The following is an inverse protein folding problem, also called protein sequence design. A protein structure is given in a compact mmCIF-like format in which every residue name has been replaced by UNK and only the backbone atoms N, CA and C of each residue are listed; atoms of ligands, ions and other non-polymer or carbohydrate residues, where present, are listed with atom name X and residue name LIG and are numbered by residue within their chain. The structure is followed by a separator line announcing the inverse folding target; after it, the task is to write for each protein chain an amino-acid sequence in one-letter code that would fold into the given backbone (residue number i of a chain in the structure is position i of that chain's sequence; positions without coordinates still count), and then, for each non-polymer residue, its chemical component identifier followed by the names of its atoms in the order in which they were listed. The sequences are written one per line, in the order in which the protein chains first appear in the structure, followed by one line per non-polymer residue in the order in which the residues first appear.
data_IF_719684370737
#
_entry.id   IF_719684370737
#
_cell.length_a   1.000
_cell.length_b   1.000
_cell.length_c   1.000
_cell.angle_alpha   90.00
_cell.angle_beta   90.00
_cell.angle_gamma   90.00
#
_symmetry.space_group_name_H-M   'P 1'
#
loop_
_entity.id
_entity.type
_entity.pdbx_description
1 polymer ?
#
# COMPACT_ATOMS: atom_id res chain seq x y z
N UNK A 1 -13.32 -16.88 -54.10
CA UNK A 1 -11.91 -15.70 -53.88
C UNK A 1 -12.47 -15.95 -52.04
N UNK A 2 -11.08 -16.18 -51.28
CA UNK A 2 -11.32 -16.31 -49.69
C UNK A 2 -11.82 -17.55 -49.03
N UNK A 3 -11.36 -17.95 -48.14
CA UNK A 3 -9.76 -18.08 -47.42
C UNK A 3 -9.48 -19.02 -46.88
N UNK A 4 -8.41 -19.52 -46.95
CA UNK A 4 -7.89 -20.40 -45.87
C UNK A 4 -8.44 -20.06 -44.34
N UNK A 5 -8.53 -21.17 -43.70
CA UNK A 5 -8.38 -21.18 -42.13
C UNK A 5 -8.06 -22.38 -41.66
N UNK A 6 -6.89 -22.64 -41.67
CA UNK A 6 -6.21 -23.91 -40.93
C UNK A 6 -5.85 -24.06 -39.51
N UNK A 7 -6.19 -24.67 -39.19
CA UNK A 7 -5.64 -25.19 -37.52
C UNK A 7 -6.29 -24.81 -36.75
N UNK A 8 -7.56 -25.47 -35.93
CA UNK A 8 -7.48 -25.85 -34.54
C UNK A 8 -8.36 -27.47 -34.55
N UNK A 9 -7.72 -28.58 -35.23
CA UNK A 9 -8.45 -29.88 -34.84
C UNK A 9 -8.01 -30.16 -33.95
N UNK A 10 -8.35 -30.10 -33.07
CA UNK A 10 -7.77 -30.53 -31.52
C UNK A 10 -8.38 -32.02 -31.43
N UNK A 11 -7.35 -33.22 -31.41
CA UNK A 11 -7.76 -34.89 -32.28
C UNK A 11 -8.50 -35.29 -30.99
N UNK A 12 -10.04 -35.28 -31.76
CA UNK A 12 -11.01 -36.27 -30.61
C UNK A 12 -10.45 -37.56 -30.10
N UNK A 13 -10.83 -37.49 -28.92
CA UNK A 13 -10.00 -38.91 -28.42
C UNK A 13 -11.64 -39.74 -28.61
N UNK A 14 -10.91 -41.08 -29.54
CA UNK A 14 -12.14 -42.07 -29.75
C UNK A 14 -12.01 -43.25 -29.49
N UNK A 15 -12.86 -43.39 -28.04
CA UNK A 15 -12.79 -44.38 -27.34
C UNK A 15 -14.08 -45.21 -27.76
N UNK A 16 -13.47 -47.03 -28.05
CA UNK A 16 -14.53 -47.94 -28.42
C UNK A 16 -15.28 -48.74 -27.33
N UNK A 17 -16.32 -48.59 -26.98
CA UNK A 17 -16.84 -49.51 -26.12
C UNK A 17 -17.77 -50.25 -26.38
N UNK A 18 -17.87 -52.02 -26.48
CA UNK A 18 -19.01 -52.63 -26.66
C UNK A 18 -19.51 -52.16 -28.16
N UNK A 19 -18.65 -51.86 -29.64
CA UNK A 19 -18.84 -51.76 -30.91
C UNK A 19 -19.51 -50.17 -30.67
N UNK A 20 -19.60 -49.35 -29.93
CA UNK A 20 -20.27 -48.16 -29.98
C UNK A 20 -18.94 -47.17 -30.01
N UNK A 21 -19.00 -46.14 -30.83
CA UNK A 21 -18.07 -45.18 -31.30
C UNK A 21 -18.49 -43.88 -30.29
N UNK A 22 -17.61 -43.40 -29.37
CA UNK A 22 -17.65 -42.41 -28.62
C UNK A 22 -16.90 -40.91 -29.20
N UNK A 23 -17.26 -39.57 -29.69
CA UNK A 23 -16.68 -38.56 -30.02
C UNK A 23 -17.07 -37.63 -28.44
N UNK A 24 -15.77 -36.86 -27.84
CA UNK A 24 -15.83 -36.07 -26.73
C UNK A 24 -15.24 -34.87 -27.55
N UNK A 25 -16.40 -33.59 -27.37
CA UNK A 25 -15.55 -32.33 -28.24
C UNK A 25 -16.14 -30.97 -26.83
N UNK A 26 -14.17 -30.87 -26.97
CA UNK A 26 -14.26 -30.20 -25.38
C UNK A 26 -14.88 -28.59 -26.06
N UNK A 27 -15.86 -28.37 -25.41
CA UNK A 27 -16.24 -26.88 -25.87
C UNK A 27 -16.37 -26.56 -24.68
N UNK A 28 -15.54 -25.15 -24.99
CA UNK A 28 -15.43 -24.39 -23.58
C UNK A 28 -16.83 -23.02 -23.40
N UNK A 29 -17.36 -23.80 -22.28
CA UNK A 29 -18.61 -22.82 -21.52
C UNK A 29 -19.57 -23.69 -21.25
N UNK A 30 -20.07 -24.97 -22.06
CA UNK A 30 -21.19 -25.73 -21.95
C UNK A 30 -20.45 -27.29 -22.64
N UNK A 31 -20.61 -28.11 -21.39
CA UNK A 31 -20.34 -29.25 -21.25
C UNK A 31 -21.41 -29.73 -21.70
N UNK A 32 -22.20 -30.33 -22.92
CA UNK A 32 -23.18 -30.43 -23.62
C UNK A 32 -22.56 -31.89 -24.82
N UNK A 33 -23.00 -33.18 -23.72
CA UNK A 33 -22.96 -34.06 -23.84
C UNK A 33 -23.91 -34.55 -25.16
N UNK A 34 -23.24 -34.18 -26.33
CA UNK A 34 -24.09 -34.97 -27.89
C UNK A 34 -23.78 -36.60 -27.83
N UNK A 35 -24.71 -37.23 -28.00
CA UNK A 35 -24.54 -38.41 -28.35
C UNK A 35 -24.65 -38.95 -29.56
N UNK A 36 -23.87 -39.04 -30.40
CA UNK A 36 -24.49 -39.55 -32.22
C UNK A 36 -24.03 -40.81 -32.15
N UNK A 37 -25.01 -41.41 -32.27
CA UNK A 37 -24.59 -42.88 -32.68
C UNK A 37 -25.33 -43.02 -34.44
N UNK A 38 -24.04 -43.72 -34.91
CA UNK A 38 -24.30 -43.44 -36.50
C UNK A 38 -24.60 -45.31 -36.69
N UNK A 39 -25.87 -45.66 -37.40
CA UNK A 39 -26.58 -46.63 -37.75
C UNK A 39 -27.48 -46.40 -38.62
N UNK A 40 -27.42 -47.07 -39.90
CA UNK A 40 -28.50 -47.02 -40.94
C UNK A 40 -29.51 -46.73 -40.40
N UNK A 41 -30.36 -45.83 -40.51
CA UNK A 41 -31.49 -45.27 -40.18
C UNK A 41 -31.64 -44.34 -38.57
N UNK A 42 -30.87 -43.66 -38.59
CA UNK A 42 -30.99 -42.70 -37.46
C UNK A 42 -31.57 -41.52 -37.43
N UNK A 43 -31.98 -40.69 -37.55
CA UNK A 43 -32.72 -38.97 -37.77
C UNK A 43 -32.10 -38.56 -36.17
N UNK A 44 -31.56 -37.37 -36.54
CA UNK A 44 -30.63 -36.32 -35.76
C UNK A 44 -30.53 -36.65 -34.44
N UNK A 45 -29.71 -35.88 -33.74
CA UNK A 45 -29.27 -35.70 -32.24
C UNK A 45 -30.80 -35.55 -31.38
N UNK A 46 -31.23 -36.77 -30.31
CA UNK A 46 -32.30 -36.33 -29.46
C UNK A 46 -31.35 -35.94 -28.30
N UNK A 47 -32.23 -34.82 -27.93
CA UNK A 47 -32.48 -34.54 -26.50
C UNK A 47 -33.20 -35.71 -25.61
N UNK A 48 -32.58 -36.41 -24.78
CA UNK A 48 -33.39 -37.30 -23.51
C UNK A 48 -34.01 -36.80 -22.79
N UNK A 49 -35.36 -36.49 -22.53
CA UNK A 49 -36.43 -36.46 -21.57
C UNK A 49 -36.48 -37.59 -21.00
N UNK A 50 -36.36 -38.43 -19.77
CA UNK A 50 -35.78 -39.33 -18.83
C UNK A 50 -36.48 -40.36 -18.76
N UNK A 51 -35.40 -41.76 -19.22
CA UNK A 51 -36.08 -42.81 -20.13
C UNK A 51 -35.97 -43.72 -18.36
N UNK A 52 -37.17 -44.39 -18.68
CA UNK A 52 -37.52 -45.40 -17.47
C UNK A 52 -36.28 -46.70 -17.06
N UNK A 53 -35.84 -46.97 -17.91
CA UNK A 53 -34.81 -47.84 -17.83
C UNK A 53 -32.99 -47.52 -17.62
N UNK A 54 -32.76 -46.35 -17.81
CA UNK A 54 -31.28 -45.41 -17.19
C UNK A 54 -31.92 -45.37 -15.69
N UNK A 55 -30.99 -46.09 -14.99
CA UNK A 55 -31.00 -46.15 -13.49
C UNK A 55 -30.43 -44.71 -13.45
N UNK A 56 -31.22 -44.00 -11.95
CA UNK A 56 -30.73 -42.44 -12.22
C UNK A 56 -29.82 -42.34 -11.24
N UNK A 57 -28.59 -42.80 -10.83
CA UNK A 57 -27.53 -42.60 -10.12
C UNK A 57 -26.74 -41.96 -10.92
N UNK A 58 -26.30 -42.45 -13.13
CA UNK A 58 -25.30 -41.60 -13.33
C UNK A 58 -25.88 -40.16 -13.42
N UNK A 59 -27.11 -39.53 -13.88
CA UNK A 59 -27.39 -38.60 -13.95
C UNK A 59 -27.42 -37.51 -12.75
N UNK A 60 -27.53 -38.13 -11.67
CA UNK A 60 -27.37 -37.13 -10.00
C UNK A 60 -25.80 -37.09 -10.14
N UNK A 61 -24.95 -37.65 -10.41
CA UNK A 61 -23.15 -37.73 -10.46
C UNK A 61 -23.01 -36.31 -11.23
N UNK A 62 -23.56 -35.96 -12.45
CA UNK A 62 -23.13 -35.71 -13.55
C UNK A 62 -23.32 -33.68 -12.88
N UNK A 63 -25.18 -33.86 -12.32
CA UNK A 63 -25.35 -32.59 -11.80
C UNK A 63 -24.52 -32.50 -10.49
N UNK A 64 -24.35 -33.18 -9.67
CA UNK A 64 -23.77 -32.91 -8.07
C UNK A 64 -22.07 -32.48 -8.20
N UNK A 65 -21.48 -32.65 -9.30
CA UNK A 65 -20.07 -32.22 -10.02
C UNK A 65 -20.40 -31.17 -10.58
N UNK A 66 -21.00 -30.27 -11.26
CA UNK A 66 -21.39 -28.89 -11.62
C UNK A 66 -21.75 -28.56 -10.75
N UNK A 67 -22.83 -28.55 -9.90
CA UNK A 67 -22.87 -27.75 -8.41
C UNK A 67 -21.71 -27.13 -7.65
N UNK A 68 -20.88 -28.41 -7.51
CA UNK A 68 -19.73 -28.31 -6.26
C UNK A 68 -19.02 -27.50 -7.01
N UNK A 69 -18.92 -27.67 -8.75
CA UNK A 69 -17.73 -26.51 -9.41
C UNK A 69 -17.96 -25.24 -9.19
N UNK A 70 -19.49 -24.92 -9.64
CA UNK A 70 -19.96 -23.38 -9.61
C UNK A 70 -19.96 -23.38 -7.85
N UNK A 71 -20.26 -24.07 -7.14
CA UNK A 71 -19.79 -23.20 -5.60
C UNK A 71 -18.96 -23.14 -5.55
N UNK A 72 -17.67 -23.72 -5.46
CA UNK A 72 -16.57 -23.83 -5.60
C UNK A 72 -15.69 -22.32 -6.09
N UNK A 73 -16.03 -21.85 -6.98
CA UNK A 73 -16.09 -20.48 -7.82
C UNK A 73 -16.51 -19.51 -7.19
N UNK A 74 -18.07 -19.41 -6.63
CA UNK A 74 -18.27 -18.70 -5.99
C UNK A 74 -17.77 -18.19 -4.58
N UNK A 75 -17.37 -19.44 -3.77
CA UNK A 75 -16.62 -19.54 -3.06
C UNK A 75 -15.15 -18.59 -2.84
N UNK A 76 -14.89 -19.16 -3.88
CA UNK A 76 -13.72 -18.28 -4.11
C UNK A 76 -13.48 -16.94 -4.86
N UNK A 77 -14.36 -16.90 -5.40
CA UNK A 77 -14.94 -14.97 -5.63
C UNK A 77 -14.79 -14.60 -4.28
N UNK A 78 -16.25 -14.43 -3.15
CA UNK A 78 -16.23 -14.21 -2.16
C UNK A 78 -14.95 -14.07 -1.37
N UNK A 79 -14.09 -15.51 -1.03
CA UNK A 79 -12.78 -14.87 -0.63
C UNK A 79 -12.11 -14.11 -1.21
N UNK A 80 -11.65 -13.97 -2.16
CA UNK A 80 -11.13 -12.52 -2.86
C UNK A 80 -11.58 -11.20 -3.11
N UNK A 81 -13.01 -11.22 -2.79
CA UNK A 81 -13.42 -10.07 -2.86
C UNK A 81 -13.48 -9.42 -1.13
N UNK A 82 -13.36 -10.26 -0.56
CA UNK A 82 -13.35 -10.12 0.95
C UNK A 82 -11.56 -9.67 1.48
N UNK A 83 -10.53 -10.62 0.77
CA UNK A 83 -9.19 -10.21 0.81
C UNK A 83 -9.03 -8.80 0.23
N UNK A 84 -9.42 -8.70 -0.86
CA UNK A 84 -9.39 -7.28 -1.72
C UNK A 84 -9.93 -6.07 -0.80
N UNK A 85 -11.18 -6.71 0.11
CA UNK A 85 -11.50 -5.15 0.76
C UNK A 85 -10.66 -5.25 1.88
N UNK A 86 -10.19 -6.18 2.98
CA UNK A 86 -8.94 -6.02 4.12
C UNK A 86 -7.90 -5.50 3.12
N UNK A 87 -7.24 -6.35 2.33
CA UNK A 87 -6.16 -5.36 1.28
C UNK A 87 -5.88 -3.78 1.08
N UNK A 88 -7.38 -3.49 0.74
CA UNK A 88 -7.24 -2.09 0.61
C UNK A 88 -7.65 -1.30 2.24
N UNK A 89 -8.47 -1.69 3.04
CA UNK A 89 -8.54 -1.07 4.55
C UNK A 89 -6.78 -1.35 4.69
N UNK A 90 -5.98 -2.16 4.75
CA UNK A 90 -4.60 -2.02 5.06
C UNK A 90 -3.80 -1.26 4.50
N UNK A 91 -3.73 -1.46 3.14
CA UNK A 91 -3.18 0.11 1.94
C UNK A 91 -3.65 1.19 2.56
N UNK A 92 -4.72 1.81 2.64
CA UNK A 92 -5.70 3.06 3.02
C UNK A 92 -4.95 3.43 4.66
N UNK A 93 -5.34 2.09 5.58
CA UNK A 93 -4.42 2.65 6.84
C UNK A 93 -2.82 2.65 6.69
N UNK A 94 -2.13 2.09 5.69
CA UNK A 94 -0.63 2.43 5.37
C UNK A 94 -0.44 3.47 4.48
N UNK A 95 -1.19 4.47 3.84
CA UNK A 95 -0.65 5.41 3.49
C UNK A 95 -0.43 6.77 4.53
N UNK A 96 0.67 6.32 5.33
CA UNK A 96 0.29 7.41 6.03
C UNK A 96 1.42 8.76 5.05
N UNK A 97 0.33 10.20 5.73
CA UNK A 97 0.44 11.34 4.65
C UNK A 97 1.89 11.99 5.56
N UNK A 98 2.65 12.54 4.68
CA UNK A 98 3.20 13.92 5.47
C UNK A 98 2.92 14.91 5.08
N UNK A 99 2.70 15.92 6.08
CA UNK A 99 2.29 17.21 5.51
C UNK A 99 3.35 18.19 6.00
N UNK A 100 3.50 19.38 4.86
CA UNK A 100 4.71 20.18 4.90
C UNK A 100 3.90 21.35 5.50
N UNK A 101 4.34 21.60 6.44
CA UNK A 101 3.27 22.92 7.42
C UNK A 101 4.16 24.51 7.09
N UNK A 102 3.78 25.39 7.29
CA UNK A 102 4.18 26.64 7.15
C UNK A 102 3.77 27.66 8.37
N UNK A 103 3.90 28.91 8.36
CA UNK A 103 3.55 29.55 9.52
C UNK A 103 2.65 30.41 8.52
N UNK A 104 1.53 30.96 9.90
CA UNK A 104 0.61 32.03 8.96
C UNK A 104 0.46 33.11 9.74
N UNK A 105 0.60 34.34 8.53
CA UNK A 105 1.42 35.64 8.57
C UNK A 105 0.37 36.08 10.15
N UNK A 106 1.01 36.60 11.26
CA UNK A 106 0.58 36.97 12.45
C UNK A 106 -0.09 36.39 13.39
N UNK A 107 0.34 35.27 12.90
CA UNK A 107 0.28 34.38 14.20
C UNK A 107 1.13 33.13 14.81
N UNK A 108 0.94 32.51 15.70
CA UNK A 108 1.61 31.18 16.10
C UNK A 108 1.32 29.92 15.55
N UNK A 109 0.49 29.99 14.67
CA UNK A 109 0.03 28.89 14.07
C UNK A 109 0.90 28.10 13.14
N UNK A 110 1.14 26.73 12.69
CA UNK A 110 1.76 26.31 11.78
C UNK A 110 1.02 24.99 11.11
N UNK A 111 0.07 25.41 10.00
CA UNK A 111 -0.80 24.68 8.99
C UNK A 111 0.14 24.37 7.62
N UNK A 112 -0.64 23.29 7.25
CA UNK A 112 -0.68 22.77 6.21
C UNK A 112 -0.63 23.21 4.88
N UNK A 113 0.27 23.56 4.23
CA UNK A 113 0.73 24.62 2.76
C UNK A 113 -0.27 24.37 1.77
N UNK A 114 -0.59 23.31 1.87
CA UNK A 114 -1.50 22.39 0.82
C UNK A 114 -3.02 22.76 1.06
N UNK A 115 -3.36 22.91 2.49
CA UNK A 115 -4.59 23.27 2.38
C UNK A 115 -4.99 24.60 2.72
N UNK A 116 -3.51 25.34 3.11
CA UNK A 116 -4.00 26.78 3.53
C UNK A 116 -3.15 27.40 3.02
N UNK A 117 -3.19 27.79 1.59
CA UNK A 117 -2.13 28.51 0.83
C UNK A 117 -1.70 30.06 1.17
N UNK A 118 -2.20 30.33 2.19
CA UNK A 118 -1.90 31.47 3.31
C UNK A 118 -0.27 30.76 3.96
N UNK A 119 -0.25 29.77 4.18
CA UNK A 119 0.88 29.36 4.85
C UNK A 119 1.88 29.63 4.35
N UNK A 120 2.98 30.41 5.30
CA UNK A 120 4.49 30.87 4.80
C UNK A 120 5.55 29.63 4.99
N UNK A 121 6.04 29.51 4.32
CA UNK A 121 7.52 28.17 4.79
C UNK A 121 8.58 29.43 5.07
N UNK A 122 9.42 29.35 6.44
CA UNK A 122 10.29 29.62 7.21
C UNK A 122 11.59 29.75 5.69
N UNK A 123 12.47 30.24 5.52
CA UNK A 123 13.31 30.23 4.80
C UNK A 123 14.64 29.23 5.67
N UNK A 124 15.58 28.43 5.36
CA UNK A 124 16.13 27.29 5.70
C UNK A 124 15.59 26.21 6.84
N UNK A 125 14.44 26.16 6.92
CA UNK A 125 13.62 25.66 7.40
C UNK A 125 12.34 24.62 7.09
N UNK A 126 12.80 23.43 6.97
CA UNK A 126 11.85 22.30 6.72
C UNK A 126 10.84 21.94 7.78
N UNK A 127 9.80 21.68 7.48
CA UNK A 127 8.63 21.92 8.84
C UNK A 127 7.86 20.75 7.84
N UNK A 128 7.55 19.07 8.36
CA UNK A 128 7.20 17.91 8.17
C UNK A 128 6.69 17.54 9.77
N UNK A 129 4.97 17.69 9.12
CA UNK A 129 4.02 16.41 10.37
C UNK A 129 3.80 15.46 9.70
N UNK A 130 4.49 14.23 10.53
CA UNK A 130 4.09 13.29 10.40
C UNK A 130 2.39 12.57 10.82
N UNK A 131 1.47 12.88 9.61
CA UNK A 131 0.08 12.42 9.62
C UNK A 131 -0.30 11.02 9.96
N UNK A 132 0.34 10.42 11.05
CA UNK A 132 0.19 8.94 11.12
C UNK A 132 -0.14 8.71 12.92
N UNK A 133 -0.68 7.69 13.11
CA UNK A 133 -0.93 7.57 14.69
C UNK A 133 0.05 6.61 15.25
N UNK A 134 1.15 5.62 14.51
CA UNK A 134 2.17 4.79 14.71
C UNK A 134 3.28 4.61 13.74
N UNK A 135 4.23 5.10 13.51
CA UNK A 135 5.47 4.79 13.16
C UNK A 135 6.61 3.67 13.52
N UNK A 136 5.95 2.48 12.65
CA UNK A 136 6.50 1.25 12.53
C UNK A 136 6.59 0.56 11.31
N UNK A 137 6.98 -0.95 11.32
CA UNK A 137 7.46 -1.42 10.13
C UNK A 137 6.35 -1.27 8.84
N UNK A 138 5.61 -1.60 8.92
CA UNK A 138 4.45 -1.31 7.70
C UNK A 138 4.78 -0.04 7.15
N UNK A 139 5.30 1.47 7.81
CA UNK A 139 5.14 2.71 6.94
C UNK A 139 6.15 3.67 7.58
N UNK A 140 7.22 3.19 8.42
CA UNK A 140 8.33 3.75 8.60
C UNK A 140 9.19 4.52 7.07
N UNK A 141 9.33 3.28 6.50
CA UNK A 141 10.45 3.78 5.36
C UNK A 141 9.59 4.02 4.32
N UNK A 142 8.40 4.26 4.27
CA UNK A 142 8.20 4.90 3.21
C UNK A 142 7.88 6.54 3.89
N UNK A 143 7.86 7.11 5.09
CA UNK A 143 8.01 8.20 5.75
C UNK A 143 8.52 8.80 5.89
N UNK A 144 10.08 7.69 6.18
CA UNK A 144 11.48 8.71 5.59
C UNK A 144 11.42 8.52 4.24
N UNK A 145 11.64 8.15 3.07
CA UNK A 145 11.49 8.13 2.04
C UNK A 145 11.05 9.30 1.78
N UNK A 146 9.59 9.42 2.27
CA UNK A 146 8.51 11.08 1.68
C UNK A 146 9.47 12.23 2.78
N UNK A 147 9.75 12.18 3.49
CA UNK A 147 10.84 13.48 4.23
C UNK A 147 11.77 13.70 3.04
N UNK A 148 12.91 12.95 3.17
CA UNK A 148 14.34 12.51 2.33
C UNK A 148 13.43 13.05 0.80
N UNK A 149 12.29 12.76 0.37
CA UNK A 149 12.29 13.69 -0.98
C UNK A 149 11.95 14.64 -1.24
N UNK A 150 11.01 14.95 0.15
CA UNK A 150 10.68 16.50 0.37
C UNK A 150 11.98 17.41 0.68
N UNK A 151 13.06 17.27 1.66
CA UNK A 151 14.28 17.69 1.39
C UNK A 151 14.35 17.78 0.08
N UNK A 152 15.10 16.74 -0.70
CA UNK A 152 15.49 17.16 -1.98
C UNK A 152 15.13 18.41 -2.87
N UNK A 153 13.72 17.91 -3.19
CA UNK A 153 12.69 19.57 -3.39
C UNK A 153 13.33 20.38 -3.13
N UNK A 154 13.42 21.03 -1.50
CA UNK A 154 13.88 21.70 -0.92
C UNK A 154 14.72 22.64 -1.75
N UNK A 155 16.18 21.48 -1.12
CA UNK A 155 17.49 21.90 -1.84
C UNK A 155 17.73 21.99 -3.13
N UNK A 156 16.47 21.69 -3.91
CA UNK A 156 17.02 21.88 -5.16
C UNK A 156 16.11 23.37 -5.88
N UNK A 157 14.89 23.93 -5.00
CA UNK A 157 14.16 25.07 -5.01
C UNK A 157 15.02 26.07 -4.30
N UNK A 158 16.29 25.84 -3.41
CA UNK A 158 17.09 27.04 -3.06
C UNK A 158 18.41 27.08 -3.69
N UNK A 159 18.81 26.11 -4.34
CA UNK A 159 19.93 26.44 -5.51
C UNK A 159 19.35 27.53 -6.38
N UNK A 160 18.27 27.63 -6.70
CA UNK A 160 17.94 28.86 -8.06
C UNK A 160 17.63 29.79 -6.82
N UNK A 161 17.33 30.05 -5.58
CA UNK A 161 16.40 31.16 -4.79
C UNK A 161 17.60 31.58 -3.85
N UNK A 162 19.20 30.74 -3.69
CA UNK A 162 20.75 31.34 -3.15
C UNK A 162 20.01 31.22 -1.55
N UNK A 163 18.70 30.69 -1.05
CA UNK A 163 18.68 29.90 0.19
C UNK A 163 19.32 28.39 0.35
N UNK A 164 20.10 28.17 1.49
CA UNK A 164 20.10 27.03 1.86
C UNK A 164 19.70 26.19 2.91
N UNK A 165 18.92 25.04 2.89
CA UNK A 165 18.11 24.35 4.22
C UNK A 165 19.24 23.80 5.37
N UNK A 166 18.79 24.12 6.20
CA UNK A 166 19.65 24.23 7.42
C UNK A 166 18.86 22.93 8.32
N UNK A 167 17.96 23.32 8.47
CA UNK A 167 17.15 22.50 9.90
C UNK A 167 15.72 21.97 9.62
N UNK A 168 15.71 20.73 9.42
CA UNK A 168 14.81 19.54 9.24
C UNK A 168 13.44 19.51 10.70
N UNK A 169 12.67 20.33 10.73
CA UNK A 169 11.84 19.86 12.02
C UNK A 169 10.85 18.84 12.02
N UNK A 170 10.77 18.14 12.34
CA UNK A 170 9.86 17.01 12.70
C UNK A 170 8.43 16.90 13.35
N UNK A 171 7.63 17.38 13.41
CA UNK A 171 6.26 16.82 14.04
C UNK A 171 5.99 15.81 14.28
N UNK A 172 6.12 15.22 15.53
CA UNK A 172 5.45 14.36 15.81
C UNK A 172 4.11 14.15 16.78
N UNK A 173 3.86 15.47 16.90
CA UNK A 173 2.50 15.32 17.72
C UNK A 173 1.34 14.24 17.24
N UNK A 174 1.57 14.22 16.37
CA UNK A 174 0.47 13.00 15.86
C UNK A 174 0.72 11.10 16.23
N UNK A 175 1.98 11.13 16.49
CA UNK A 175 3.09 9.81 16.90
C UNK A 175 2.40 9.20 17.99
N UNK A 176 1.53 8.54 18.51
CA UNK A 176 1.37 7.72 19.58
C UNK A 176 2.23 6.70 20.10
N UNK A 177 2.47 5.90 19.17
CA UNK A 177 3.78 4.70 19.85
C UNK A 177 4.58 4.34 18.29
N UNK A 178 5.86 3.79 18.91
CA UNK A 178 6.55 4.05 17.60
C UNK A 178 7.45 2.42 17.85
N UNK A 179 7.74 1.53 17.49
CA UNK A 179 8.42 0.82 17.33
C UNK A 179 9.83 0.28 16.73
N UNK A 180 10.74 -1.06 17.20
CA UNK A 180 11.94 -1.18 16.46
C UNK A 180 12.26 -0.42 15.12
N UNK A 181 11.61 -0.73 14.08
CA UNK A 181 11.27 -0.40 12.91
C UNK A 181 11.25 1.05 12.63
N UNK A 182 10.22 1.46 13.38
CA UNK A 182 10.60 2.90 13.59
C UNK A 182 11.82 3.92 13.78
N UNK A 183 12.29 3.61 15.09
CA UNK A 183 13.42 4.47 15.61
C UNK A 183 14.14 3.89 14.47
N UNK A 184 15.04 2.74 13.90
CA UNK A 184 15.28 2.73 13.01
C UNK A 184 15.57 3.49 12.17
N UNK A 185 14.49 3.75 11.12
CA UNK A 185 14.05 4.58 10.42
C UNK A 185 14.26 6.05 10.66
N UNK A 186 14.49 6.65 11.73
CA UNK A 186 14.43 7.57 11.84
C UNK A 186 15.81 7.97 12.63
N UNK A 187 16.72 6.73 13.25
CA UNK A 187 18.03 7.07 12.72
C UNK A 187 18.61 7.25 11.71
N UNK A 188 18.47 5.99 10.49
CA UNK A 188 19.08 6.57 9.74
C UNK A 188 18.67 8.31 8.89
N UNK A 189 17.16 8.52 9.37
CA UNK A 189 16.66 9.73 8.44
C UNK A 189 17.87 10.59 8.96
N UNK A 190 18.11 10.84 10.19
CA UNK A 190 19.03 11.72 10.96
C UNK A 190 20.71 11.39 10.40
N UNK A 191 20.66 10.01 9.87
CA UNK A 191 22.36 10.28 9.60
C UNK A 191 22.47 10.82 8.06
N UNK A 192 21.43 10.23 7.02
CA UNK A 192 21.34 10.88 5.75
C UNK A 192 20.74 12.52 5.46
N UNK A 193 20.34 13.10 6.71
CA UNK A 193 20.45 14.68 7.03
C UNK A 193 21.76 14.99 7.26
N UNK A 194 22.26 14.29 8.11
CA UNK A 194 23.56 14.68 8.91
C UNK A 194 24.87 14.77 7.63
N UNK A 195 24.72 13.88 6.77
CA UNK A 195 25.73 13.99 5.98
C UNK A 195 25.38 14.93 4.70
N UNK A 196 24.20 15.83 5.06
CA UNK A 196 23.59 16.75 4.08
C UNK A 196 23.93 18.49 4.56
N UNK A 197 24.77 17.88 5.60
CA UNK A 197 24.55 19.13 6.70
C UNK A 197 23.66 19.73 7.56
N UNK A 198 22.32 19.00 7.22
CA UNK A 198 21.04 19.68 7.52
C UNK A 198 20.81 18.71 9.41
N UNK A 199 20.28 19.81 10.29
CA UNK A 199 19.94 19.40 11.56
C UNK A 199 18.97 18.87 11.64
N UNK A 200 18.60 17.69 12.38
CA UNK A 200 17.02 17.04 12.43
C UNK A 200 16.67 17.30 13.48
N UNK A 201 15.66 18.12 14.25
CA UNK A 201 14.79 18.14 15.13
C UNK A 201 13.48 17.78 15.37
N UNK A 202 13.28 17.27 16.66
CA UNK A 202 11.83 16.87 16.66
C UNK A 202 11.12 17.70 17.72
N UNK A 203 9.50 17.54 17.59
CA UNK A 203 8.79 18.52 17.96
C UNK A 203 7.27 17.76 18.56
N UNK A 204 7.26 18.03 19.86
CA UNK A 204 5.88 17.32 20.76
C UNK A 204 5.98 15.31 20.96
N UNK A 205 7.26 15.08 20.58
CA UNK A 205 6.93 13.06 20.91
C UNK A 205 6.21 12.87 22.32
N UNK A 206 5.32 12.20 21.45
CA UNK A 206 4.36 11.65 23.06
C UNK A 206 5.10 10.64 23.72
N UNK A 207 4.61 10.96 25.30
CA UNK A 207 5.69 10.11 26.32
C UNK A 207 6.31 8.69 26.38
N UNK A 208 4.95 7.85 25.22
CA UNK A 208 5.37 6.85 25.09
C UNK A 208 6.31 6.60 24.28
N UNK A 209 5.96 7.36 23.16
CA UNK A 209 7.44 7.74 22.43
C UNK A 209 9.06 8.12 22.54
N UNK A 210 8.80 9.32 23.31
CA UNK A 210 10.37 9.36 23.94
C UNK A 210 11.01 8.42 24.72
N UNK A 211 10.17 7.94 25.54
CA UNK A 211 10.46 6.59 26.59
C UNK A 211 11.18 5.48 25.36
N UNK A 212 10.40 5.03 24.29
CA UNK A 212 10.91 4.07 23.36
C UNK A 212 12.64 4.65 22.94
N UNK A 213 12.11 5.68 22.55
CA UNK A 213 13.51 6.41 21.78
C UNK A 213 14.88 6.51 22.54
N UNK A 214 14.48 7.09 23.91
CA UNK A 214 15.10 7.11 25.13
C UNK A 214 16.35 5.58 25.50
N UNK A 215 15.03 4.72 25.31
CA UNK A 215 15.35 3.38 25.74
C UNK A 215 16.36 2.73 24.38
N UNK A 216 16.13 3.15 23.35
CA UNK A 216 17.12 3.11 22.06
C UNK A 216 18.13 3.83 21.98
N UNK A 217 18.28 4.61 22.72
CA UNK A 217 19.89 5.82 22.80
C UNK A 217 19.70 6.72 21.30
N UNK A 218 18.38 6.67 20.66
CA UNK A 218 18.18 7.74 19.81
C UNK A 218 17.87 9.78 20.32
N UNK A 219 17.75 9.54 21.34
CA UNK A 219 17.57 10.93 21.96
C UNK A 219 18.66 11.54 22.14
N UNK A 220 20.17 10.57 22.78
CA UNK A 220 21.38 10.93 22.94
C UNK A 220 21.96 11.14 21.39
N UNK A 221 21.39 10.76 20.80
CA UNK A 221 22.30 10.45 18.88
C UNK A 221 21.40 12.13 18.18
N UNK A 222 20.07 12.62 18.85
CA UNK A 222 20.23 13.55 18.32
C UNK A 222 20.32 14.77 18.83
N UNK A 223 20.79 15.07 20.35
CA UNK A 223 20.50 15.46 21.15
C UNK A 223 19.94 16.20 22.06
N UNK A 224 19.69 16.48 23.13
CA UNK A 224 18.64 16.16 24.35
C UNK A 224 17.80 18.01 24.01
N UNK A 225 18.83 18.66 23.50
CA UNK A 225 18.51 20.19 23.11
C UNK A 225 17.65 20.35 21.93
N UNK A 226 17.58 19.34 21.16
CA UNK A 226 17.28 19.35 19.51
C UNK A 226 15.47 18.50 19.76
N UNK A 227 15.18 18.26 20.93
CA UNK A 227 13.53 18.55 20.95
C UNK A 227 13.06 19.41 21.49
N UNK A 228 12.02 19.73 21.05
CA UNK A 228 10.87 20.84 21.61
C UNK A 228 9.38 20.35 21.59
N UNK A 229 8.74 20.88 22.55
CA UNK A 229 7.33 21.08 22.64
C UNK A 229 5.97 21.66 21.51
N UNK A 230 6.72 22.82 21.44
CA UNK A 230 6.59 23.50 19.76
C UNK A 230 6.83 23.65 18.81
N UNK A 231 6.32 23.38 17.57
CA UNK A 231 7.05 24.47 16.28
C UNK A 231 7.97 25.50 16.65
N UNK A 232 6.66 26.60 17.06
CA UNK A 232 7.60 28.42 17.39
C UNK A 232 8.84 28.10 18.13
N UNK A 233 8.89 27.34 19.42
CA UNK A 233 10.14 27.13 19.90
C UNK A 233 10.81 26.87 19.36
N UNK A 234 10.74 25.70 18.93
CA UNK A 234 12.08 25.04 17.81
C UNK A 234 12.06 25.70 16.92
N UNK A 235 11.74 26.56 15.83
CA UNK A 235 12.05 27.96 15.31
C UNK A 235 12.88 28.75 15.71
N UNK A 236 12.33 29.33 17.06
CA UNK A 236 12.59 30.35 17.85
C UNK A 236 14.29 29.86 18.13
N UNK A 237 14.24 29.55 19.06
CA UNK A 237 15.43 28.65 19.35
C UNK A 237 16.67 28.78 18.75
N UNK A 238 16.35 28.52 16.90
CA UNK A 238 17.05 28.01 15.73
C UNK A 238 17.38 29.23 14.66
N UNK A 239 16.39 30.56 15.15
CA UNK A 239 16.43 31.36 14.42
C UNK A 239 17.65 32.39 15.32
N UNK A 240 17.77 32.43 16.57
CA UNK A 240 18.31 32.69 17.26
C UNK A 240 19.74 32.46 17.78
N UNK A 241 20.89 31.92 17.10
CA UNK A 241 21.83 30.90 17.76
C UNK A 241 23.11 32.60 18.11
N UNK A 242 22.61 33.76 17.95
CA UNK A 242 23.19 34.63 18.40
C UNK A 242 23.03 35.02 20.32
N UNK A 243 22.13 34.54 20.48
CA UNK A 243 21.49 34.56 22.05
C UNK A 243 22.60 33.80 22.82
N UNK A 244 22.33 32.56 22.82
CA UNK A 244 22.69 31.28 23.59
C UNK A 244 24.06 31.51 23.90
N UNK A 245 25.20 32.04 23.85
CA UNK A 245 26.50 32.49 24.02
C UNK A 245 26.53 33.05 25.55
N UNK A 246 25.46 33.08 26.44
CA UNK A 246 25.35 33.48 27.98
C UNK A 246 24.70 32.02 28.31
N UNK A 247 24.53 31.31 28.90
CA UNK A 247 24.64 31.10 30.18
C UNK A 247 26.15 29.52 30.77
N UNK A 248 27.31 30.11 30.45
CA UNK A 248 27.98 29.54 31.31
C UNK A 248 28.32 30.34 33.01
N UNK A 249 27.45 30.26 33.76
CA UNK A 249 28.39 30.13 35.08
C UNK A 249 27.34 29.22 36.54
#
# INVERSE_FOLDING_TARGET
MGSKVSKDLVLAEKSVINGLIFWLWPVKGLSLLSMANSGQNTNGSQFFKQQPHLHGKYFMLGKANFFAKEYTKLLAHKIGLVAISFAKVIVSSIKPSIEIVGRIPGTDLFCNTLQYPVAIKIPGFLIARINSGTLCFANASFIRERIMRSVKEECNLEEITKGRLYVLVLDMSNVTNIDSSGIHALEELRHNLTAQDIELVVVNPRWQVITKMKAAKLIDKIGGNRIFLSIGDAVDALIDPKINGLDGC
#
